data_IF_988232375833
#
_entry.id   IF_988232375833
#
_cell.length_a   1.000
_cell.length_b   1.000
_cell.length_c   1.000
_cell.angle_alpha   90.00
_cell.angle_beta   90.00
_cell.angle_gamma   90.00
#
_symmetry.space_group_name_H-M   'P 1'
#
loop_
_entity.id
_entity.type
_entity.pdbx_description
1 polymer ?
#
# COMPACT_ATOMS: atom_id res chain seq x y z
N UNK A 1 -61.30 24.98 -7.19
CA UNK A 1 -59.97 24.31 -6.51
C UNK A 1 -58.62 25.16 -7.51
N UNK A 2 -58.18 25.30 -6.43
CA UNK A 2 -57.05 26.75 -6.99
C UNK A 2 -55.61 26.28 -7.03
N UNK A 3 -55.49 26.64 -8.07
CA UNK A 3 -54.04 26.29 -9.07
C UNK A 3 -53.01 26.43 -8.11
N UNK A 4 -52.72 27.43 -7.10
CA UNK A 4 -51.76 27.41 -6.39
C UNK A 4 -51.26 27.05 -5.67
N UNK A 5 -52.94 26.09 -5.44
CA UNK A 5 -52.30 25.00 -4.02
C UNK A 5 -51.28 23.58 -4.79
N UNK A 6 -51.86 23.22 -6.36
CA UNK A 6 -51.25 22.68 -6.81
C UNK A 6 -49.53 22.59 -7.28
N UNK A 7 -49.48 24.27 -7.50
CA UNK A 7 -48.25 24.57 -7.85
C UNK A 7 -47.17 24.40 -6.39
N UNK A 8 -47.67 24.31 -4.99
CA UNK A 8 -46.82 24.69 -4.16
C UNK A 8 -46.62 23.06 -3.73
N UNK A 9 -47.85 22.32 -3.97
CA UNK A 9 -47.31 20.84 -3.76
C UNK A 9 -46.39 20.22 -4.53
N UNK A 10 -46.20 20.76 -6.02
CA UNK A 10 -44.90 20.29 -6.64
C UNK A 10 -44.01 21.19 -6.42
N UNK A 11 -43.82 22.40 -5.53
CA UNK A 11 -42.36 22.49 -5.71
C UNK A 11 -42.20 22.30 -4.20
N UNK A 12 -42.90 21.76 -2.81
CA UNK A 12 -42.55 20.66 -1.73
C UNK A 12 -42.25 19.39 -2.46
N UNK A 13 -42.69 19.00 -3.39
CA UNK A 13 -41.75 17.62 -3.81
C UNK A 13 -41.00 17.79 -4.76
N UNK A 14 -40.66 18.99 -5.70
CA UNK A 14 -39.15 19.33 -6.18
C UNK A 14 -37.68 19.51 -5.07
N UNK A 15 -38.23 19.64 -3.75
CA UNK A 15 -37.11 19.73 -2.60
C UNK A 15 -36.72 18.25 -2.29
N UNK A 16 -36.83 17.45 -3.10
CA UNK A 16 -36.03 15.87 -2.31
C UNK A 16 -35.36 16.35 -2.21
N UNK A 17 -34.70 15.65 -0.68
CA UNK A 17 -33.16 16.22 -0.76
C UNK A 17 -32.29 15.22 -2.14
N UNK A 18 -31.46 15.65 -3.11
CA UNK A 18 -30.58 15.29 -3.00
C UNK A 18 -29.68 14.28 -2.11
N UNK A 19 -29.91 12.88 -2.60
CA UNK A 19 -29.86 12.13 -1.27
C UNK A 19 -28.55 12.18 -0.59
N UNK A 20 -28.27 12.72 0.62
CA UNK A 20 -27.37 13.17 1.39
C UNK A 20 -25.87 11.87 1.16
N UNK A 21 -24.79 12.75 0.48
CA UNK A 21 -23.73 11.69 0.75
C UNK A 21 -23.47 11.55 1.81
N UNK A 22 -22.97 10.79 2.34
CA UNK A 22 -22.21 10.42 3.58
C UNK A 22 -20.75 10.37 3.54
N UNK A 23 -19.79 11.43 3.75
CA UNK A 23 -18.28 11.03 3.48
C UNK A 23 -17.82 11.29 4.57
N UNK A 24 -16.99 10.20 4.91
CA UNK A 24 -15.87 10.20 6.35
C UNK A 24 -15.11 10.34 5.60
N UNK A 25 -13.70 11.01 6.39
CA UNK A 25 -12.44 11.09 5.71
C UNK A 25 -11.46 10.17 7.18
N UNK A 26 -9.94 9.97 6.71
CA UNK A 26 -9.41 9.27 8.06
C UNK A 26 -8.79 10.66 8.25
N UNK A 27 -7.94 10.18 9.82
CA UNK A 27 -7.64 11.34 10.82
C UNK A 27 -6.49 12.42 9.53
N UNK A 28 -5.71 11.40 8.70
CA UNK A 28 -4.34 11.92 7.70
C UNK A 28 -4.85 12.72 6.49
N UNK A 29 -6.30 12.45 6.44
CA UNK A 29 -7.24 12.51 4.91
C UNK A 29 -6.48 11.70 3.71
N UNK A 30 -5.80 10.93 3.87
CA UNK A 30 -5.32 9.67 3.03
C UNK A 30 -6.98 9.14 2.95
N UNK A 31 -7.55 8.35 3.24
CA UNK A 31 -8.66 7.27 3.06
C UNK A 31 -10.01 8.21 3.44
N UNK A 32 -11.15 8.28 2.64
CA UNK A 32 -12.27 8.17 2.42
C UNK A 32 -13.37 7.42 2.46
N UNK A 33 -14.49 7.04 3.10
CA UNK A 33 -15.75 6.09 2.40
C UNK A 33 -16.79 7.26 2.60
N UNK A 34 -17.11 6.61 1.47
CA UNK A 34 -18.15 7.72 0.23
C UNK A 34 -19.46 6.33 0.89
N UNK A 35 -20.85 7.20 1.43
CA UNK A 35 -22.06 6.22 1.19
C UNK A 35 -23.14 7.10 0.82
N UNK A 36 -24.10 6.41 -0.37
CA UNK A 36 -25.02 7.22 -0.09
C UNK A 36 -26.41 7.33 0.88
N UNK A 37 -26.18 6.38 1.95
CA UNK A 37 -27.09 6.51 2.83
C UNK A 37 -26.06 7.20 3.60
N UNK A 38 -26.75 7.62 4.92
CA UNK A 38 -26.62 8.64 6.03
C UNK A 38 -25.33 6.99 6.76
N UNK A 39 -24.63 7.71 7.18
CA UNK A 39 -23.57 6.75 7.69
C UNK A 39 -23.44 7.23 9.08
N UNK A 40 -22.96 6.53 10.67
CA UNK A 40 -22.66 6.79 11.41
C UNK A 40 -21.33 6.18 11.96
N UNK A 41 -20.19 6.34 11.70
CA UNK A 41 -19.43 5.49 11.37
C UNK A 41 -17.95 6.57 11.40
N UNK A 42 -16.48 6.50 11.93
CA UNK A 42 -15.29 6.56 11.91
C UNK A 42 -14.65 6.01 11.05
N UNK A 43 -13.40 6.84 10.43
CA UNK A 43 -12.01 5.64 10.01
C UNK A 43 -11.14 6.31 11.25
N UNK A 44 -10.53 5.08 11.90
CA UNK A 44 -9.30 5.27 12.94
C UNK A 44 -8.05 4.41 12.76
N UNK A 45 -6.74 4.92 13.12
CA UNK A 45 -6.27 4.30 12.88
C UNK A 45 -5.67 2.88 13.20
N UNK A 46 -6.06 1.69 12.52
CA UNK A 46 -5.43 0.47 13.21
C UNK A 46 -4.33 0.56 13.76
N UNK A 47 -4.45 0.11 15.06
CA UNK A 47 -3.06 -0.72 15.74
C UNK A 47 -2.40 -1.69 14.55
N UNK A 48 -1.06 -2.13 14.72
CA UNK A 48 -0.43 -2.20 14.02
C UNK A 48 -0.91 -3.83 13.48
N UNK A 49 -1.15 -4.20 12.15
CA UNK A 49 -2.15 -5.12 11.84
C UNK A 49 -0.77 -6.01 10.93
N UNK A 50 -0.85 -7.50 11.09
CA UNK A 50 0.39 -8.24 10.31
C UNK A 50 -0.91 -8.29 9.11
N UNK A 51 -0.18 -8.20 7.81
CA UNK A 51 -0.35 -8.86 6.43
C UNK A 51 -0.62 -10.35 6.08
N UNK A 52 -1.27 -9.95 5.41
CA UNK A 52 -1.16 -11.93 5.24
C UNK A 52 0.66 -12.44 3.91
N UNK A 53 0.43 -13.31 4.29
CA UNK A 53 1.93 -14.04 3.56
C UNK A 53 1.99 -13.16 2.12
N UNK A 54 3.06 -13.00 1.95
CA UNK A 54 3.90 -12.78 0.76
C UNK A 54 3.21 -10.81 -0.20
N UNK A 55 2.60 -10.37 1.35
CA UNK A 55 1.79 -8.97 1.07
C UNK A 55 2.62 -7.96 2.35
N UNK A 56 2.44 -7.04 1.69
CA UNK A 56 3.06 -5.98 3.03
C UNK A 56 2.37 -4.92 2.74
N UNK A 57 1.59 -3.86 3.84
CA UNK A 57 0.81 -2.43 3.98
C UNK A 57 1.96 -1.62 3.15
N UNK A 58 1.58 -0.29 2.41
CA UNK A 58 2.18 0.06 1.70
C UNK A 58 1.94 1.85 2.89
N UNK A 59 0.88 1.69 3.49
CA UNK A 59 1.12 2.59 4.36
C UNK A 59 -0.18 2.24 5.66
N UNK A 60 -0.34 3.08 6.37
CA UNK A 60 -1.31 2.93 7.63
C UNK A 60 -2.08 1.92 7.49
N UNK A 61 -3.19 1.48 8.11
CA UNK A 61 -4.40 0.37 7.75
C UNK A 61 -5.01 1.07 8.75
N UNK A 62 -6.46 1.44 8.57
CA UNK A 62 -7.99 1.88 8.95
C UNK A 62 -8.97 1.33 9.26
N UNK A 63 -9.21 1.25 10.75
CA UNK A 63 -10.38 0.70 11.11
C UNK A 63 -11.62 1.61 10.88
N UNK A 64 -12.57 1.15 10.57
CA UNK A 64 -14.03 1.21 9.85
C UNK A 64 -14.70 0.80 11.22
N UNK A 65 -15.02 2.36 12.12
CA UNK A 65 -15.49 1.86 13.44
C UNK A 65 -17.23 2.57 13.51
N UNK A 66 -18.35 1.57 14.54
CA UNK A 66 -18.15 0.85 14.92
C UNK A 66 -18.29 -0.95 14.35
N UNK A 67 -17.22 -1.32 15.12
CA UNK A 67 -17.25 -3.20 14.76
C UNK A 67 -18.64 -3.86 13.89
N UNK A 68 -20.09 -3.32 14.45
CA UNK A 68 -21.25 -3.68 14.75
C UNK A 68 -22.07 -2.92 13.33
N UNK A 69 -21.24 -1.91 12.74
CA UNK A 69 -21.92 -1.24 11.99
C UNK A 69 -22.78 -2.06 10.80
N UNK A 70 -23.73 -1.60 10.37
CA UNK A 70 -24.61 -2.20 9.40
C UNK A 70 -24.66 -1.18 8.62
N UNK A 71 -24.10 -1.27 6.81
CA UNK A 71 -24.19 -0.51 5.98
C UNK A 71 -25.47 -0.84 5.08
N UNK A 72 -26.25 0.80 5.60
CA UNK A 72 -27.61 0.76 4.98
C UNK A 72 -27.21 0.57 3.14
N UNK A 73 -26.61 0.82 2.61
CA UNK A 73 -25.96 1.08 1.01
C UNK A 73 -24.39 0.59 0.78
N UNK A 74 -24.03 0.51 -0.44
CA UNK A 74 -22.98 0.09 -0.80
C UNK A 74 -22.08 1.48 -0.40
N UNK A 75 -21.53 0.70 0.40
CA UNK A 75 -19.97 2.15 0.21
C UNK A 75 -18.79 2.22 -0.42
N UNK A 76 -18.04 2.69 -0.52
CA UNK A 76 -17.45 3.00 -1.74
C UNK A 76 -15.97 3.90 -0.73
N UNK A 77 -14.62 2.99 -0.38
CA UNK A 77 -13.38 3.30 0.19
C UNK A 77 -12.64 3.41 -0.51
N UNK A 78 -11.56 5.01 -0.77
CA UNK A 78 -11.01 5.26 -1.70
C UNK A 78 -9.70 5.69 -0.64
N UNK A 79 -8.94 4.83 -1.21
CA UNK A 79 -7.09 5.06 -0.53
C UNK A 79 -6.70 5.98 -1.44
N UNK A 80 -5.89 6.82 -1.40
CA UNK A 80 -4.59 7.96 -2.28
C UNK A 80 -3.85 7.21 -2.18
N UNK A 81 -3.21 6.82 -3.36
CA UNK A 81 -1.98 6.30 -3.42
C UNK A 81 -0.53 7.15 -3.55
N UNK A 82 0.36 7.14 -2.28
CA UNK A 82 1.69 7.64 -2.61
C UNK A 82 2.20 8.08 -3.90
N UNK A 83 2.15 9.53 -4.06
CA UNK A 83 2.99 9.72 -5.14
C UNK A 83 4.47 9.11 -5.76
N UNK A 84 5.10 8.87 -5.04
CA UNK A 84 6.25 8.17 -5.07
C UNK A 84 6.06 6.47 -5.97
N UNK A 85 5.05 6.06 -5.28
CA UNK A 85 4.16 4.84 -5.77
C UNK A 85 3.54 4.95 -7.52
N UNK A 86 2.70 6.02 -7.47
CA UNK A 86 1.75 6.60 -8.38
C UNK A 86 2.57 6.53 -9.97
N UNK A 87 1.81 5.18 -10.33
CA UNK A 87 2.27 5.29 -11.88
C UNK A 87 3.42 4.09 -12.12
N UNK A 88 4.16 3.28 -11.18
CA UNK A 88 4.91 2.26 -11.29
C UNK A 88 4.13 1.29 -11.58
N UNK A 89 4.49 0.90 -13.16
CA UNK A 89 3.87 -0.15 -13.70
C UNK A 89 4.42 -1.99 -13.02
N UNK A 90 5.24 -1.88 -12.26
CA UNK A 90 5.80 -2.87 -10.99
C UNK A 90 4.85 -3.22 -9.85
N UNK A 91 4.75 -2.18 -9.50
CA UNK A 91 3.98 -2.36 -8.24
C UNK A 91 2.29 -2.35 -8.52
N UNK A 92 2.29 -3.56 -7.71
CA UNK A 92 0.68 -4.64 -7.59
C UNK A 92 0.31 -3.46 -6.28
N UNK A 93 -0.69 -3.11 -6.67
CA UNK A 93 -1.36 -2.08 -5.18
C UNK A 93 -2.95 -2.84 -5.58
N UNK A 94 -3.30 -3.31 -3.98
CA UNK A 94 -4.44 -3.91 -3.51
C UNK A 94 -5.18 -3.52 -2.30
N UNK A 95 -6.35 -3.41 -2.19
CA UNK A 95 -7.07 -3.44 -0.75
C UNK A 95 -7.24 -4.53 -0.29
N UNK A 96 -6.82 -4.99 0.83
CA UNK A 96 -6.98 -5.63 2.10
C UNK A 96 -8.14 -5.21 2.77
N UNK A 97 -8.91 -6.11 3.43
CA UNK A 97 -9.76 -6.32 4.48
C UNK A 97 -9.80 -7.33 5.29
N UNK A 98 -9.51 -6.84 6.40
CA UNK A 98 -9.02 -8.08 7.81
C UNK A 98 -10.65 -8.17 8.62
N UNK A 99 -11.55 -8.97 8.64
CA UNK A 99 -12.79 -9.08 9.00
C UNK A 99 -12.34 -10.27 10.00
N UNK A 100 -13.55 -11.00 10.80
CA UNK A 100 -13.67 -12.07 11.79
C UNK A 100 -12.94 -12.82 11.22
N UNK A 101 -12.87 -13.40 9.96
CA UNK A 101 -12.63 -14.58 9.27
C UNK A 101 -11.01 -14.68 8.89
N UNK A 102 -10.34 -13.51 8.61
CA UNK A 102 -9.38 -12.74 8.33
C UNK A 102 -8.64 -11.76 7.49
N UNK A 103 -7.83 -12.25 6.62
CA UNK A 103 -7.51 -11.28 5.35
C UNK A 103 -8.46 -11.40 4.37
N UNK A 104 -8.99 -10.29 3.59
CA UNK A 104 -9.41 -11.28 2.71
C UNK A 104 -8.64 -9.85 1.05
N UNK A 105 -8.74 -10.25 0.09
CA UNK A 105 -8.01 -9.19 -0.78
C UNK A 105 -9.85 -8.27 -1.56
N UNK A 106 -10.14 -7.01 -1.72
CA UNK A 106 -11.13 -6.79 -2.02
C UNK A 106 -10.93 -6.01 -3.56
N UNK A 107 -12.10 -6.35 -4.74
CA UNK A 107 -11.76 -6.29 -5.87
C UNK A 107 -11.47 -4.41 -6.18
N UNK A 108 -10.81 -4.18 -6.23
CA UNK A 108 -9.82 -2.63 -6.11
C UNK A 108 -9.78 -2.37 -7.81
N UNK A 109 -9.90 -0.83 -7.81
CA UNK A 109 -9.52 -0.25 -9.41
C UNK A 109 -9.02 1.22 -8.79
N UNK A 110 -7.88 1.47 -10.07
CA UNK A 110 -6.94 2.31 -9.97
C UNK A 110 -7.52 2.66 -10.59
N UNK A 111 -7.73 4.41 -10.14
CA UNK A 111 -8.08 5.63 -10.67
C UNK A 111 -7.09 6.81 -10.74
N UNK A 112 -7.68 7.44 -11.75
CA UNK A 112 -6.83 9.07 -11.60
C UNK A 112 -7.53 10.14 -11.06
N UNK A 113 -7.07 10.71 -10.73
CA UNK A 113 -7.75 12.11 -10.38
C UNK A 113 -6.81 13.41 -10.09
N UNK A 114 -7.32 14.45 -10.28
CA UNK A 114 -6.92 15.87 -10.33
C UNK A 114 -5.66 16.04 -9.29
N UNK A 115 -5.43 15.06 -8.04
CA UNK A 115 -4.82 15.22 -6.78
C UNK A 115 -3.33 14.35 -7.11
N UNK A 116 -3.51 12.97 -7.56
CA UNK A 116 -2.85 11.84 -7.72
C UNK A 116 -3.48 10.94 -8.19
N UNK A 117 -3.27 9.37 -8.27
CA UNK A 117 -3.55 7.98 -8.01
C UNK A 117 -4.29 7.75 -6.69
N UNK A 118 -5.73 7.39 -6.93
CA UNK A 118 -6.46 6.34 -6.67
C UNK A 118 -6.85 5.38 -6.41
N UNK A 119 -6.87 4.07 -5.35
CA UNK A 119 -7.71 2.81 -5.23
C UNK A 119 -8.66 2.87 -4.58
N UNK A 120 -10.18 2.17 -5.13
CA UNK A 120 -11.39 2.39 -5.35
C UNK A 120 -11.88 1.11 -4.98
N UNK A 121 -12.20 0.82 -3.68
CA UNK A 121 -12.88 -0.64 -3.41
C UNK A 121 -14.58 -0.62 -2.65
N UNK A 122 -15.75 -1.54 -3.50
CA UNK A 122 -16.80 -1.47 -2.62
C UNK A 122 -16.53 -2.38 -1.13
N UNK A 123 -17.28 -1.87 0.00
CA UNK A 123 -17.59 -2.33 1.28
C UNK A 123 -18.63 -2.31 1.74
N UNK A 124 -18.76 -3.46 2.46
CA UNK A 124 -20.18 -3.95 2.64
C UNK A 124 -20.28 -4.36 4.55
N UNK A 125 -18.96 -4.19 4.95
CA UNK A 125 -18.84 -4.60 6.35
C UNK A 125 -18.16 -3.99 6.91
N UNK A 126 -17.69 -3.69 8.61
CA UNK A 126 -16.76 -3.00 9.22
C UNK A 126 -15.18 -3.83 8.79
N UNK A 127 -14.72 -3.12 9.54
CA UNK A 127 -13.37 -4.03 9.88
C UNK A 127 -11.89 -3.34 9.52
N UNK A 128 -10.75 -4.17 8.97
CA UNK A 128 -9.44 -3.26 9.18
C UNK A 128 -9.46 -3.59 7.28
N UNK A 129 -8.87 -2.20 7.04
CA UNK A 129 -8.69 -1.66 5.39
C UNK A 129 -7.14 -1.54 5.53
N UNK A 130 -6.12 -1.91 4.82
CA UNK A 130 -5.01 -1.79 4.27
C UNK A 130 -5.00 -1.41 3.25
N UNK A 131 -3.93 -0.40 2.25
CA UNK A 131 -3.31 -0.52 0.94
C UNK A 131 -2.01 -1.80 0.78
N UNK A 132 -1.96 -2.83 0.27
CA UNK A 132 -1.05 -3.72 0.02
C UNK A 132 -0.15 -4.02 -0.75
N UNK A 133 1.01 -4.28 -1.15
CA UNK A 133 1.66 -4.54 -2.34
C UNK A 133 2.23 -6.15 -1.97
N UNK A 134 2.82 -6.50 -2.95
CA UNK A 134 3.13 -8.00 -2.88
C UNK A 134 4.56 -7.45 -2.65
N UNK A 135 5.00 -8.19 -1.61
CA UNK A 135 6.86 -7.99 -1.43
C UNK A 135 7.31 -8.18 -2.82
N UNK A 136 7.26 -9.37 -3.58
CA UNK A 136 8.02 -9.22 -4.76
C UNK A 136 7.73 -8.09 -5.82
N UNK A 137 7.13 -7.25 -5.63
CA UNK A 137 6.67 -6.09 -6.55
C UNK A 137 7.69 -4.65 -6.42
N UNK A 138 7.80 -4.72 -4.59
CA UNK A 138 8.50 -3.41 -4.43
C UNK A 138 10.36 -3.41 -5.11
N UNK A 139 10.70 -3.05 -5.82
CA UNK A 139 11.92 -2.88 -6.50
C UNK A 139 13.04 -3.00 -4.76
N UNK A 140 13.75 -4.05 -5.06
CA UNK A 140 14.76 -3.93 -3.90
C UNK A 140 15.45 -3.10 -3.97
N UNK A 141 15.56 -2.94 -1.95
CA UNK A 141 17.16 -1.86 -2.68
C UNK A 141 18.85 -2.17 -2.78
N UNK A 142 18.54 -3.35 -3.14
CA UNK A 142 19.64 -4.68 -4.04
C UNK A 142 19.83 -4.17 -5.73
N UNK A 143 19.51 -3.06 -5.83
CA UNK A 143 20.24 -1.99 -7.34
C UNK A 143 21.79 -1.43 -6.74
N UNK A 144 22.58 -1.40 -6.06
CA UNK A 144 23.66 -1.07 -5.62
C UNK A 144 24.60 -2.28 -5.34
N UNK A 145 24.81 -3.31 -5.76
CA UNK A 145 25.88 -4.40 -5.62
C UNK A 145 26.44 -3.87 -6.99
N UNK A 146 27.36 -3.15 -6.73
CA UNK A 146 28.50 -3.05 -7.47
C UNK A 146 29.41 -4.67 -7.96
N UNK A 147 29.09 -4.82 -9.28
CA UNK A 147 29.85 -6.13 -9.43
C UNK A 147 31.06 -6.16 -8.80
N UNK A 148 31.76 -6.82 -7.81
CA UNK A 148 32.85 -6.58 -6.53
C UNK A 148 33.60 -8.02 -8.05
N UNK A 149 33.89 -7.74 -9.04
CA UNK A 149 35.10 -8.05 -10.03
C UNK A 149 35.91 -8.81 -9.13
N UNK A 150 35.98 -10.30 -8.71
CA UNK A 150 36.84 -11.23 -8.19
C UNK A 150 38.08 -10.94 -8.90
N UNK A 151 39.09 -10.25 -8.74
CA UNK A 151 40.25 -10.48 -9.02
C UNK A 151 41.15 -11.06 -8.92
N UNK A 152 41.07 -12.90 -9.64
CA UNK A 152 42.11 -13.48 -8.52
C UNK A 152 43.14 -12.66 -8.22
N UNK A 153 44.12 -13.46 -7.06
CA UNK A 153 44.63 -12.72 -6.34
C UNK A 153 45.71 -13.45 -6.75
N UNK A 154 46.78 -12.81 -6.88
CA UNK A 154 47.99 -13.72 -7.35
C UNK A 154 49.14 -13.81 -5.90
N UNK A 155 49.01 -15.58 -6.18
CA UNK A 155 49.37 -15.96 -5.65
C UNK A 155 51.13 -15.81 -5.72
N UNK A 156 51.87 -15.07 -4.88
CA UNK A 156 52.91 -14.55 -5.50
C UNK A 156 53.75 -15.28 -4.18
N UNK A 157 54.54 -16.34 -3.88
CA UNK A 157 55.71 -16.76 -3.32
C UNK A 157 55.04 -17.46 -2.17
N UNK A 158 55.76 -18.98 -1.85
CA UNK A 158 57.42 -18.72 -0.76
C UNK A 158 58.25 -19.69 -1.96
N UNK A 159 58.60 -18.99 -2.55
CA UNK A 159 60.26 -19.40 -2.86
C UNK A 159 61.16 -18.62 -2.89
N UNK A 160 61.15 -18.71 -1.47
CA UNK A 160 62.57 -17.76 -0.75
C UNK A 160 63.44 -18.67 0.31
N UNK A 161 63.29 -20.62 -0.09
CA UNK A 161 64.13 -21.08 0.53
C UNK A 161 65.08 -22.23 -0.14
N UNK A 162 65.55 -21.51 -1.49
CA UNK A 162 66.55 -21.97 -2.51
C UNK A 162 67.51 -21.17 -2.18
N UNK A 163 67.69 -19.99 -2.00
CA UNK A 163 68.80 -19.59 -2.44
C UNK A 163 69.98 -19.40 -1.51
N UNK A 164 70.10 -19.75 -0.52
CA UNK A 164 70.94 -20.03 0.95
C UNK A 164 71.88 -21.31 0.93
N UNK A 165 71.45 -22.05 -0.41
CA UNK A 165 72.12 -23.19 -0.49
C UNK A 165 73.04 -23.45 -1.57
N UNK A 166 72.87 -22.41 -2.20
CA UNK A 166 74.15 -21.84 -3.70
C UNK A 166 74.94 -21.05 -3.40
N UNK A 167 75.06 -20.31 -1.86
CA UNK A 167 76.38 -19.92 -1.63
C UNK A 167 77.32 -20.30 -0.67
N UNK A 168 77.42 -21.56 -0.06
CA UNK A 168 78.21 -22.32 0.90
C UNK A 168 78.61 -23.13 -0.40
N UNK A 169 78.74 -22.96 -1.59
CA UNK A 169 79.33 -23.76 -1.95
C UNK A 169 80.93 -23.61 -3.12
N UNK A 170 80.53 -22.10 -3.35
CA UNK A 170 81.81 -21.42 -4.33
C UNK A 170 82.64 -20.61 -3.61
N UNK A 171 83.55 -20.49 -2.51
CA UNK A 171 84.08 -19.82 -1.60
C UNK A 171 85.04 -20.81 -0.52
N UNK A 172 85.58 -21.66 -0.54
CA UNK A 172 86.31 -22.08 0.14
C UNK A 172 87.53 -22.79 -0.27
N UNK A 173 87.92 -22.38 -1.73
CA UNK A 173 89.40 -23.44 -1.65
C UNK A 173 90.96 -22.43 -1.73
N UNK A 174 91.42 -22.16 -1.02
CA UNK A 174 92.88 -22.04 -0.62
C UNK A 174 93.57 -22.64 0.70
#
# INVERSE_FOLDING_TARGET
MSPHLSLLLCLALLVLPAGAVSLISSPDGLVTLESTAPLDAELAFAFPVTPPEGWMPIDEAYLLDPPDLVLAAPATLTFTVPAELAGDPGIVMVLGHLGDDGWEILPSRVQEKAYGQVITAPVSRPGVYSLLTQVSSMPDEEEAAIPTTEAPLPVILPFAAALFASLMVIGGKR
#
